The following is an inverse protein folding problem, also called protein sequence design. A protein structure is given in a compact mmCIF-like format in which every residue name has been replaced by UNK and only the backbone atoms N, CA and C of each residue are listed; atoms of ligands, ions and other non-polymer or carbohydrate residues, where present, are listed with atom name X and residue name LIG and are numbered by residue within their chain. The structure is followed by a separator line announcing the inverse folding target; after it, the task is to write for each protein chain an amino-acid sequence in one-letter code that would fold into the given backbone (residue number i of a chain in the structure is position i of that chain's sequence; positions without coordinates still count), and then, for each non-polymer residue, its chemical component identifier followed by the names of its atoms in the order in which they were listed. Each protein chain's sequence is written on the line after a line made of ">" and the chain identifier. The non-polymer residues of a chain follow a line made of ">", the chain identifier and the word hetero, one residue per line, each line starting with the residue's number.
data_IF_783600149694
#
_entry.id   IF_783600149694
#
_cell.length_a   1.000
_cell.length_b   1.000
_cell.length_c   1.000
_cell.angle_alpha   90.00
_cell.angle_beta   90.00
_cell.angle_gamma   90.00
#
_symmetry.space_group_name_H-M   'P 1'
#
loop_
_entity.id
_entity.type
_entity.pdbx_description
1 polymer ?
#
# COMPACT_ATOMS: atom_id res chain seq x y z
N UNK A 1 19.46 9.05 0.24
CA UNK A 1 19.52 9.99 0.48
C UNK A 1 17.95 10.29 -0.73
N UNK A 2 18.11 10.34 -1.82
CA UNK A 2 16.96 11.06 -3.03
C UNK A 2 15.79 9.88 -3.31
N UNK A 3 15.74 8.68 -2.59
CA UNK A 3 14.97 7.76 -3.35
C UNK A 3 13.66 7.94 -2.10
N UNK A 4 14.26 8.55 -0.87
CA UNK A 4 13.03 8.51 0.31
C UNK A 4 12.36 9.65 0.03
N UNK A 5 12.73 10.26 -0.70
CA UNK A 5 12.36 12.14 -0.80
C UNK A 5 11.03 11.64 -1.87
N UNK A 6 11.33 11.18 -2.66
CA UNK A 6 10.04 11.09 -3.72
C UNK A 6 9.24 10.05 -3.25
N UNK A 7 9.53 9.15 -2.41
CA UNK A 7 7.99 7.91 -1.82
C UNK A 7 7.68 8.56 -1.17
N UNK A 8 7.87 9.38 -0.22
CA UNK A 8 7.61 10.55 1.23
C UNK A 8 6.86 11.75 0.31
N UNK A 9 7.69 12.28 -0.72
CA UNK A 9 6.86 13.42 -1.31
C UNK A 9 5.33 12.83 -1.96
N UNK A 10 5.64 11.91 -2.97
CA UNK A 10 4.25 11.16 -3.43
C UNK A 10 2.94 10.43 -2.02
N UNK A 11 3.45 10.49 -1.30
CA UNK A 11 2.49 9.77 -0.04
C UNK A 11 2.08 10.93 0.63
N UNK A 12 2.89 12.17 0.94
CA UNK A 12 2.45 13.86 1.49
C UNK A 12 1.36 14.23 -0.02
N UNK A 13 1.32 14.25 -0.85
CA UNK A 13 0.68 14.27 -2.16
C UNK A 13 -0.58 14.13 -2.44
N UNK A 14 -0.86 13.14 -1.95
CA UNK A 14 -1.92 12.44 -2.29
C UNK A 14 -2.65 12.52 -0.49
N UNK A 15 -2.52 13.40 0.21
CA UNK A 15 -3.19 13.68 1.44
C UNK A 15 -3.53 14.68 1.48
N UNK A 16 -3.66 15.68 0.75
CA UNK A 16 -4.16 17.18 1.19
C UNK A 16 -5.02 17.49 -0.24
N UNK A 17 -6.60 17.55 0.15
CA UNK A 17 -7.37 18.63 -0.71
C UNK A 17 -8.58 18.01 -1.58
N UNK A 18 -9.61 19.24 -1.22
CA UNK A 18 -10.99 18.79 -1.99
C UNK A 18 -10.92 17.87 -2.80
N UNK A 19 -11.80 17.53 -3.93
CA UNK A 19 -11.95 16.24 -4.85
C UNK A 19 -11.42 17.01 -5.86
N UNK A 20 -11.16 18.27 -6.22
CA UNK A 20 -11.04 19.33 -6.78
C UNK A 20 -9.22 19.38 -7.32
N UNK A 21 -9.03 19.32 -5.81
CA UNK A 21 -7.57 19.53 -5.27
C UNK A 21 -7.06 18.11 -5.86
N UNK A 22 -7.47 17.20 -5.81
CA UNK A 22 -7.40 15.11 -6.25
C UNK A 22 -7.53 14.97 -7.83
N UNK A 23 -8.16 15.71 -8.74
CA UNK A 23 -7.93 15.65 -9.82
C UNK A 23 -6.96 16.85 -10.08
N UNK A 24 -6.38 17.58 -9.38
CA UNK A 24 -5.18 18.21 -10.30
C UNK A 24 -4.03 17.75 -9.86
N UNK A 25 -3.77 16.86 -8.55
CA UNK A 25 -3.05 16.13 -8.07
C UNK A 25 -2.61 14.86 -9.23
N UNK A 26 -3.77 14.06 -9.48
CA UNK A 26 -3.91 13.21 -10.56
C UNK A 26 -3.26 14.27 -12.17
N UNK A 27 -3.75 14.94 -11.93
CA UNK A 27 -3.09 15.72 -13.78
C UNK A 27 -1.54 16.18 -13.17
N UNK A 28 -1.18 16.37 -11.97
CA UNK A 28 0.28 16.56 -11.50
C UNK A 28 1.13 15.61 -11.81
N UNK A 29 0.44 14.63 -11.07
CA UNK A 29 1.38 12.73 -11.66
C UNK A 29 1.63 12.43 -12.78
N UNK A 30 0.04 12.78 -13.38
CA UNK A 30 0.38 12.42 -15.15
C UNK A 30 1.46 13.47 -15.89
N UNK A 31 1.58 14.73 -15.53
CA UNK A 31 2.71 15.50 -16.10
C UNK A 31 4.12 14.97 -15.60
N UNK A 32 3.85 14.58 -14.23
CA UNK A 32 5.77 14.14 -13.71
C UNK A 32 6.14 12.92 -14.61
N UNK A 33 4.52 12.13 -14.79
CA UNK A 33 5.22 10.25 -15.26
C UNK A 33 5.59 10.84 -16.83
N UNK A 34 4.78 11.85 -17.29
CA UNK A 34 5.55 12.17 -18.70
C UNK A 34 6.62 12.93 -18.92
N UNK A 35 6.81 14.27 -18.13
CA UNK A 35 8.38 14.76 -18.09
C UNK A 35 9.23 13.88 -17.87
N UNK A 36 9.14 12.71 -16.58
CA UNK A 36 10.01 11.51 -16.35
C UNK A 36 10.47 10.80 -17.42
N UNK A 37 9.58 10.32 -18.21
CA UNK A 37 9.46 9.82 -19.27
C UNK A 37 10.14 10.28 -20.60
N UNK A 38 9.56 11.95 -21.16
CA UNK A 38 10.46 12.63 -21.61
C UNK A 38 12.01 12.89 -21.72
N UNK A 39 12.30 13.07 -20.21
CA UNK A 39 13.57 13.82 -19.98
C UNK A 39 14.49 12.16 -19.91
N UNK A 40 13.96 11.24 -19.84
CA UNK A 40 14.42 9.86 -19.72
C UNK A 40 15.06 9.62 -21.12
N UNK A 41 14.07 9.80 -21.76
CA UNK A 41 14.38 9.55 -23.49
C UNK A 41 15.46 10.71 -23.96
N UNK A 42 15.41 11.59 -23.43
CA UNK A 42 16.23 12.76 -24.12
C UNK A 42 17.53 12.35 -23.47
N UNK A 43 18.12 11.31 -22.06
CA UNK A 43 19.15 11.80 -21.64
C UNK A 43 19.81 10.72 -22.61
N UNK A 44 19.45 9.15 -22.51
CA UNK A 44 19.39 8.32 -23.08
C UNK A 44 19.89 8.40 -24.34
N UNK A 45 19.21 9.20 -25.56
CA UNK A 45 19.68 9.59 -26.74
C UNK A 45 20.86 10.63 -26.57
N UNK A 46 20.99 11.55 -25.63
CA UNK A 46 22.34 12.43 -25.68
C UNK A 46 24.25 11.48 -25.11
N UNK A 47 23.49 10.51 -24.42
CA UNK A 47 24.80 9.33 -23.59
C UNK A 47 25.15 8.41 -24.54
N UNK A 48 24.22 8.40 -25.43
CA UNK A 48 24.53 7.46 -26.66
C UNK A 48 25.30 7.91 -27.91
N UNK A 49 25.16 9.20 -28.06
CA UNK A 49 26.06 10.28 -28.89
C UNK A 49 27.70 10.44 -28.09
N UNK A 50 27.54 10.24 -26.71
CA UNK A 50 28.76 11.01 -26.30
C UNK A 50 30.14 9.65 -26.04
N UNK A 51 30.89 10.51 -26.98
CA UNK A 51 32.38 10.22 -27.17
C UNK A 51 33.43 10.64 -25.89
N UNK A 52 34.46 9.74 -25.58
CA UNK A 52 35.75 10.44 -24.99
C UNK A 52 36.32 10.98 -25.61
N UNK A 53 37.61 12.01 -25.49
CA UNK A 53 38.71 13.11 -25.98
C UNK A 53 39.41 12.47 -27.21
N UNK A 54 38.85 10.77 -27.52
CA UNK A 54 39.56 9.98 -28.09
C UNK A 54 38.64 9.55 -29.20
N UNK A 55 37.46 9.76 -29.47
CA UNK A 55 36.04 9.66 -30.16
C UNK A 55 35.50 8.30 -29.78
N UNK A 56 35.89 7.61 -28.43
CA UNK A 56 35.28 6.62 -28.06
C UNK A 56 34.00 6.46 -27.53
N UNK A 57 33.27 5.53 -27.86
CA UNK A 57 31.96 5.31 -26.99
C UNK A 57 31.98 5.12 -25.21
N UNK A 58 31.14 6.40 -24.66
CA UNK A 58 31.34 6.13 -23.33
C UNK A 58 30.70 5.02 -22.57
N UNK A 59 30.55 3.55 -23.22
CA UNK A 59 29.66 2.36 -22.50
C UNK A 59 29.43 2.16 -20.87
N UNK A 60 30.25 2.38 -20.34
CA UNK A 60 30.64 2.39 -19.08
C UNK A 60 29.45 3.41 -18.36
N UNK A 61 29.36 4.47 -19.01
CA UNK A 61 28.54 5.86 -18.90
C UNK A 61 26.97 5.26 -19.12
N UNK A 62 26.77 5.11 -20.36
CA UNK A 62 25.54 4.38 -20.98
C UNK A 62 24.92 3.03 -19.76
N UNK A 63 25.53 2.31 -19.61
CA UNK A 63 24.87 1.39 -19.03
C UNK A 63 24.47 1.79 -17.17
N UNK A 64 25.15 2.51 -16.69
CA UNK A 64 24.88 3.56 -15.53
C UNK A 64 23.74 4.48 -15.69
N UNK A 65 23.52 5.41 -16.48
CA UNK A 65 22.13 5.52 -17.07
C UNK A 65 21.41 5.23 -17.22
N UNK A 66 21.24 3.87 -18.24
CA UNK A 66 20.15 3.25 -18.42
C UNK A 66 19.59 2.93 -16.86
N UNK A 67 20.27 2.21 -16.03
CA UNK A 67 20.52 1.71 -15.12
C UNK A 67 19.31 2.87 -13.84
N UNK A 68 20.41 4.12 -13.83
CA UNK A 68 19.70 5.23 -13.07
C UNK A 68 18.22 5.28 -13.75
N UNK A 69 18.08 5.39 -15.39
CA UNK A 69 16.68 5.41 -15.85
C UNK A 69 15.49 4.68 -15.23
N UNK A 70 15.97 3.79 -15.25
CA UNK A 70 15.31 2.47 -14.61
C UNK A 70 14.80 2.21 -13.44
N UNK A 71 15.81 3.02 -12.40
CA UNK A 71 15.38 3.62 -11.30
C UNK A 71 14.32 4.46 -10.88
N UNK A 72 14.81 5.43 -12.08
CA UNK A 72 13.74 6.37 -11.83
C UNK A 72 12.51 6.63 -12.42
N UNK A 73 12.29 5.86 -13.30
CA UNK A 73 11.33 5.20 -13.40
C UNK A 73 10.55 4.29 -12.95
N UNK A 74 10.67 3.41 -12.33
CA UNK A 74 10.25 2.83 -11.14
C UNK A 74 9.95 3.41 -10.05
N UNK A 75 10.35 4.68 -9.54
CA UNK A 75 10.13 5.45 -8.61
C UNK A 75 8.99 6.57 -8.61
N UNK A 76 8.34 6.68 -10.22
CA UNK A 76 7.51 7.31 -10.70
C UNK A 76 6.23 6.57 -11.39
N UNK A 77 6.71 5.60 -11.73
CA UNK A 77 5.46 4.50 -12.20
C UNK A 77 5.07 3.60 -11.66
N UNK A 78 5.01 3.00 -10.02
CA UNK A 78 4.48 2.07 -9.38
C UNK A 78 2.88 2.74 -8.70
N UNK A 79 2.06 3.96 -9.07
CA UNK A 79 1.42 4.49 -8.40
C UNK A 79 0.82 4.03 -9.56
N UNK A 80 -0.25 2.65 -9.22
CA UNK A 80 -1.21 2.15 -10.07
C UNK A 80 -2.95 2.61 -9.35
N UNK A 81 -3.84 3.07 -10.21
CA UNK A 81 -5.15 3.59 -9.51
C UNK A 81 -6.14 3.23 -10.60
N UNK A 82 -7.09 3.16 -9.58
CA UNK A 82 -8.37 2.69 -9.79
C UNK A 82 -9.94 3.35 -9.18
N UNK A 83 -10.93 3.54 -10.15
CA UNK A 83 -11.95 3.92 -9.56
C UNK A 83 -13.46 2.88 -9.36
N UNK A 84 -14.10 2.71 -8.26
CA UNK A 84 -14.92 1.75 -8.28
C UNK A 84 -16.31 2.63 -7.55
N UNK A 85 -17.48 2.29 -8.49
CA UNK A 85 -18.83 3.58 -7.51
C UNK A 85 -18.22 5.00 -7.45
N UNK A 86 -17.35 5.19 -7.93
CA UNK A 86 -17.08 6.53 -7.90
C UNK A 86 -15.89 6.96 -6.68
N UNK A 87 -15.30 5.79 -6.33
CA UNK A 87 -14.35 6.25 -5.24
C UNK A 87 -13.07 5.72 -5.59
N UNK A 88 -12.27 6.69 -5.61
CA UNK A 88 -10.83 6.62 -5.82
C UNK A 88 -10.00 5.83 -5.00
N UNK A 89 -9.05 4.56 -5.44
CA UNK A 89 -8.50 3.99 -4.53
C UNK A 89 -6.95 3.98 -5.85
N UNK A 90 -5.87 4.44 -4.41
CA UNK A 90 -4.45 4.28 -5.12
C UNK A 90 -3.56 3.13 -4.96
N UNK A 91 -2.83 2.20 -5.30
CA UNK A 91 -1.75 1.40 -4.55
C UNK A 91 -0.43 2.07 -5.38
N UNK A 92 0.36 2.06 -4.15
CA UNK A 92 2.17 2.21 -4.89
C UNK A 92 2.65 1.32 -3.96
N UNK A 93 3.92 0.24 -4.94
CA UNK A 93 4.87 -0.33 -4.24
C UNK A 93 5.42 -1.18 -4.54
N UNK A 94 6.84 -1.79 -4.24
CA UNK A 94 7.51 -2.26 -4.95
C UNK A 94 7.75 -3.66 -4.42
N UNK A 95 7.29 -4.33 -3.67
CA UNK A 95 7.14 -5.78 -3.02
C UNK A 95 7.20 -6.83 -4.05
N UNK A 96 8.02 -7.49 -3.94
CA UNK A 96 8.12 -8.94 -4.97
C UNK A 96 8.53 -10.30 -4.32
N UNK A 97 7.72 -11.40 -4.85
CA UNK A 97 7.65 -12.49 -4.51
C UNK A 97 8.74 -13.56 -4.13
N UNK A 98 9.62 -13.09 -5.59
CA UNK A 98 10.75 -13.80 -6.06
C UNK A 98 12.12 -13.18 -5.26
N UNK A 99 12.00 -11.89 -5.19
CA UNK A 99 13.03 -11.05 -4.93
C UNK A 99 12.54 -9.97 -3.51
N UNK A 100 13.50 -10.73 -2.31
CA UNK A 100 13.26 -9.51 -1.10
C UNK A 100 14.45 -8.45 -1.44
N UNK A 101 13.61 -7.29 -1.08
CA UNK A 101 13.95 -6.29 -0.68
C UNK A 101 13.91 -5.16 1.02
N UNK A 102 15.16 -5.00 1.67
CA UNK A 102 14.79 -4.54 2.59
C UNK A 102 14.43 -3.75 2.47
N UNK A 103 14.60 -2.58 1.49
CA UNK A 103 14.28 -1.20 1.68
C UNK A 103 12.56 -0.87 0.39
N UNK A 104 12.43 -2.04 0.12
CA UNK A 104 10.85 -2.05 -0.30
C UNK A 104 10.27 -1.08 0.47
N UNK A 105 8.92 -0.44 -0.20
CA UNK A 105 8.35 0.29 0.83
C UNK A 105 6.84 0.42 0.04
N UNK A 106 5.34 0.20 0.31
CA UNK A 106 4.58 0.80 -0.12
C UNK A 106 3.36 1.61 0.43
N UNK A 107 2.50 1.86 0.01
CA UNK A 107 1.21 2.48 0.09
C UNK A 107 0.12 2.45 -0.46
N UNK A 108 -1.15 1.98 0.38
CA UNK A 108 -2.19 2.53 -0.41
C UNK A 108 -3.23 3.61 0.26
N UNK A 109 -3.87 4.38 -0.69
CA UNK A 109 -4.85 5.35 -0.46
C UNK A 109 -6.04 5.30 -0.75
N UNK A 110 -7.25 5.09 -0.16
CA UNK A 110 -8.55 4.94 -0.87
C UNK A 110 -9.73 6.22 -0.15
N UNK A 111 -10.67 6.80 -0.84
CA UNK A 111 -11.35 7.93 -0.51
C UNK A 111 -12.61 7.40 0.65
N UNK A 112 -12.62 6.02 0.57
CA UNK A 112 -14.01 5.31 1.00
C UNK A 112 -13.81 4.17 1.06
N UNK A 113 -14.11 3.52 2.67
CA UNK A 113 -14.46 2.14 2.88
C UNK A 113 -15.42 1.29 1.91
N UNK A 114 -15.10 0.25 1.30
CA UNK A 114 -16.44 -0.88 0.40
C UNK A 114 -17.96 -0.38 1.24
N UNK A 115 -18.95 -0.44 0.63
CA UNK A 115 -19.81 -0.74 1.55
C UNK A 115 -21.12 -1.92 0.70
N UNK A 116 -20.16 -2.67 -0.28
CA UNK A 116 -21.49 -3.74 -0.66
C UNK A 116 -20.24 -4.62 -0.28
N UNK A 117 -20.33 -5.94 -1.11
CA UNK A 117 -19.88 -7.28 -1.26
C UNK A 117 -19.13 -7.26 -2.22
N UNK A 118 -19.65 -6.72 -3.54
CA UNK A 118 -19.43 -6.46 -4.86
C UNK A 118 -18.29 -5.63 -5.18
N UNK A 119 -18.69 -4.10 -4.05
CA UNK A 119 -17.33 -3.37 -4.73
C UNK A 119 -16.46 -4.18 -3.97
N UNK A 120 -16.40 -4.86 -2.52
CA UNK A 120 -15.23 -5.40 -2.15
C UNK A 120 -14.50 -6.44 -2.90
N UNK A 121 -15.08 -7.38 -3.73
CA UNK A 121 -14.97 -8.18 -4.57
C UNK A 121 -14.25 -7.68 -5.91
N UNK A 122 -15.26 -6.64 -6.67
CA UNK A 122 -14.07 -5.64 -7.67
C UNK A 122 -12.69 -5.32 -7.29
N UNK A 123 -13.19 -4.41 -6.05
CA UNK A 123 -11.59 -3.95 -5.96
C UNK A 123 -10.63 -4.69 -5.39
N UNK A 124 -10.67 -6.23 -4.56
CA UNK A 124 -9.86 -6.93 -4.53
C UNK A 124 -9.31 -7.65 -5.65
N UNK A 125 -10.27 -8.27 -6.32
CA UNK A 125 -10.18 -9.33 -7.68
C UNK A 125 -9.53 -8.43 -9.24
N UNK A 126 -9.78 -7.18 -8.92
CA UNK A 126 -9.47 -6.30 -10.29
C UNK A 126 -8.27 -5.44 -9.65
N UNK A 127 -7.86 -5.00 -8.44
CA UNK A 127 -6.78 -4.00 -8.26
C UNK A 127 -6.22 -4.33 -6.96
N UNK A 128 -6.92 -4.58 -5.96
CA UNK A 128 -5.59 -4.37 -4.10
C UNK A 128 -5.42 -5.95 -4.31
N UNK A 129 -5.81 -7.01 -4.91
CA UNK A 129 -5.53 -8.16 -4.70
C UNK A 129 -4.06 -8.61 -5.65
N UNK A 130 -4.00 -7.60 -6.46
CA UNK A 130 -2.77 -7.78 -7.23
C UNK A 130 -1.44 -7.53 -6.65
N UNK A 131 -1.48 -6.89 -5.55
CA UNK A 131 -0.36 -6.58 -5.04
C UNK A 131 -0.31 -6.93 -3.51
N UNK A 132 0.69 -6.69 -3.09
CA UNK A 132 1.25 -7.12 -1.60
C UNK A 132 0.66 -6.71 -0.74
N UNK A 133 0.86 -5.07 -0.82
CA UNK A 133 0.43 -4.13 0.02
C UNK A 133 -1.11 -3.65 -0.16
N UNK A 134 -1.48 -4.26 -1.11
CA UNK A 134 -3.25 -3.99 -2.25
C UNK A 134 -4.22 -4.81 -0.58
N UNK A 135 -3.71 -6.24 -1.22
CA UNK A 135 -3.95 -7.19 0.11
C UNK A 135 -4.11 -7.26 1.01
N UNK A 136 -2.88 -6.47 2.00
CA UNK A 136 -2.76 -6.35 3.39
C UNK A 136 -3.91 -4.95 3.30
N UNK A 137 -4.07 -3.90 3.16
CA UNK A 137 -4.84 -2.64 2.99
C UNK A 137 -6.35 -3.31 2.92
N UNK A 138 -6.49 -4.19 2.07
CA UNK A 138 -7.99 -4.92 1.86
C UNK A 138 -8.51 -5.47 3.04
N UNK A 139 -7.37 -6.01 4.03
CA UNK A 139 -7.69 -6.61 5.81
C UNK A 139 -8.09 -5.59 6.09
N UNK A 140 -7.18 -4.43 6.12
CA UNK A 140 -7.51 -3.01 7.09
C UNK A 140 -8.79 -2.79 6.15
N UNK A 141 -9.12 -2.50 5.43
CA UNK A 141 -10.79 -2.28 4.91
C UNK A 141 -11.77 -2.88 5.44
N UNK A 142 -11.19 -4.35 5.28
CA UNK A 142 -12.49 -5.53 5.76
C UNK A 142 -12.41 -5.38 7.18
N UNK A 143 -12.34 -5.46 8.23
CA UNK A 143 -12.05 -5.20 9.80
C UNK A 143 -13.23 -3.93 9.85
N UNK A 144 -12.65 -2.62 9.21
CA UNK A 144 -13.72 -1.35 9.11
C UNK A 144 -15.20 -1.67 8.72
N UNK A 145 -14.97 -2.41 7.82
CA UNK A 145 -16.39 -3.34 6.98
C UNK A 145 -17.07 -4.00 8.07
N UNK A 146 -16.02 -4.79 8.87
CA UNK A 146 -16.97 -5.68 9.98
C UNK A 146 -17.00 -4.69 11.48
N UNK A 147 -16.63 -4.07 11.34
CA UNK A 147 -16.93 -2.92 12.51
C UNK A 147 -18.41 -2.23 12.20
N UNK A 148 -18.70 -1.89 10.88
CA UNK A 148 -19.93 -1.51 10.93
C UNK A 148 -21.31 -2.40 10.24
N UNK A 149 -20.92 -3.64 9.50
CA UNK A 149 -21.19 -4.70 9.40
C UNK A 149 -20.90 -5.91 9.26
N UNK A 150 -21.33 -6.62 10.37
CA UNK A 150 -20.47 -8.13 10.77
C UNK A 150 -20.47 -8.65 9.65
N UNK A 151 -21.91 -9.46 8.96
CA UNK A 151 -22.02 -10.60 7.64
C UNK A 151 -21.55 -9.57 6.36
N UNK A 152 -21.40 -8.81 6.38
CA UNK A 152 -20.73 -8.09 5.12
C UNK A 152 -18.87 -8.40 5.22
N UNK A 153 -18.32 -8.17 6.40
CA UNK A 153 -17.25 -7.71 6.96
C UNK A 153 -16.76 -9.15 6.71
N UNK A 154 -17.45 -10.23 7.55
CA UNK A 154 -17.18 -11.85 7.50
C UNK A 154 -16.57 -11.85 6.09
N UNK A 155 -18.03 -12.11 4.93
CA UNK A 155 -17.45 -12.37 3.66
C UNK A 155 -16.10 -11.49 3.15
N UNK A 156 -15.86 -10.01 3.31
CA UNK A 156 -14.69 -9.28 2.74
C UNK A 156 -13.71 -10.05 3.84
N UNK A 157 -13.49 -10.99 4.69
CA UNK A 157 -12.48 -11.20 5.18
C UNK A 157 -11.86 -12.39 4.87
N UNK A 158 -12.84 -13.27 4.25
CA UNK A 158 -13.28 -14.67 3.64
C UNK A 158 -12.75 -14.66 2.60
N UNK A 159 -12.77 -13.36 1.30
CA UNK A 159 -12.77 -13.57 0.65
C UNK A 159 -10.98 -13.20 0.18
N UNK A 160 -10.44 -12.34 0.88
CA UNK A 160 -9.15 -11.84 0.98
C UNK A 160 -8.10 -12.83 1.85
N UNK A 161 -8.58 -13.36 2.74
CA UNK A 161 -7.53 -14.47 4.03
C UNK A 161 -7.60 -15.37 2.96
N UNK A 162 -6.32 -16.54 3.36
CA UNK A 162 -6.44 -17.24 3.44
C UNK A 162 -7.80 -18.47 4.52
N UNK A 163 -7.96 -19.74 4.49
CA UNK A 163 -8.87 -20.28 5.64
C UNK A 163 -8.49 -19.91 6.84
N UNK A 164 -7.81 -20.27 7.21
CA UNK A 164 -7.09 -20.06 8.42
C UNK A 164 -6.68 -18.95 9.04
N UNK A 165 -6.35 -17.71 8.70
CA UNK A 165 -6.43 -16.29 8.92
C UNK A 165 -7.44 -16.04 8.93
N UNK A 166 -8.67 -16.24 7.98
CA UNK A 166 -9.53 -15.83 8.33
C UNK A 166 -10.45 -16.25 9.51
N UNK A 167 -10.47 -17.35 9.95
CA UNK A 167 -10.99 -17.86 11.25
C UNK A 167 -10.35 -17.42 12.17
N UNK A 168 -9.17 -17.06 12.42
CA UNK A 168 -8.29 -16.51 13.41
C UNK A 168 -9.06 -15.07 13.64
N UNK A 169 -8.99 -14.23 12.46
CA UNK A 169 -9.37 -13.04 12.52
C UNK A 169 -10.57 -12.75 12.73
N UNK A 170 -11.76 -13.21 12.51
CA UNK A 170 -13.33 -13.52 12.88
C UNK A 170 -13.23 -13.87 14.58
N UNK A 171 -12.50 -14.98 15.10
CA UNK A 171 -12.37 -15.01 16.33
C UNK A 171 -12.25 -14.06 16.93
N UNK A 172 -11.03 -13.43 16.87
CA UNK A 172 -10.61 -12.10 17.03
C UNK A 172 -11.52 -10.77 17.17
N UNK A 173 -12.41 -10.72 15.94
CA UNK A 173 -13.53 -9.72 15.85
C UNK A 173 -14.64 -10.23 16.66
N UNK A 174 -15.10 -11.32 17.07
CA UNK A 174 -15.98 -12.04 18.10
C UNK A 174 -16.10 -12.00 18.95
N UNK A 175 -14.67 -11.55 19.70
CA UNK A 175 -14.07 -11.35 21.08
C UNK A 175 -14.42 -10.24 21.21
N UNK A 176 -14.58 -9.12 20.22
CA UNK A 176 -14.97 -7.60 20.60
C UNK A 176 -13.50 -6.67 20.79
N UNK A 177 -13.09 -6.51 18.56
CA UNK A 177 -12.37 -5.60 19.17
C UNK A 177 -12.59 -4.35 19.25
N UNK A 178 -11.60 -2.95 19.65
CA UNK A 178 -12.32 -2.07 19.99
C UNK A 178 -12.72 -1.32 18.32
N UNK A 179 -13.89 -0.51 18.77
CA UNK A 179 -14.32 0.37 17.32
C UNK A 179 -13.26 1.29 15.97
N UNK A 180 -12.36 1.24 16.79
CA UNK A 180 -11.25 2.07 16.37
C UNK A 180 -10.12 1.33 16.15
N UNK A 181 -10.08 -0.37 15.97
CA UNK A 181 -8.91 -0.86 15.83
C UNK A 181 -8.46 -0.68 14.09
N UNK A 182 -9.71 -0.82 13.25
CA UNK A 182 -9.27 -0.56 11.60
C UNK A 182 -8.75 0.80 11.25
N UNK A 183 -9.20 1.90 12.05
CA UNK A 183 -8.76 3.10 11.88
C UNK A 183 -6.84 3.11 12.61
N UNK A 184 -6.91 2.29 13.83
CA UNK A 184 -5.64 2.57 14.28
C UNK A 184 -4.43 2.24 13.14
N UNK A 185 -4.81 1.47 12.19
CA UNK A 185 -3.75 1.30 11.08
C UNK A 185 -3.72 2.12 10.18
N UNK A 186 -4.55 3.49 10.44
CA UNK A 186 -4.45 4.52 9.20
C UNK A 186 -3.24 5.29 9.48
N UNK A 187 -2.99 6.20 8.40
CA UNK A 187 -1.74 7.15 8.92
C UNK A 187 -2.53 8.65 9.24
N UNK A 188 -1.75 8.99 10.49
CA UNK A 188 -2.71 10.10 11.07
C UNK A 188 -3.31 10.09 11.92
N UNK A 189 -3.67 8.51 12.05
CA UNK A 189 -4.65 8.40 12.85
C UNK A 189 -3.86 7.90 14.31
N UNK A 190 -4.34 8.12 15.93
CA UNK A 190 -3.43 7.76 16.80
C UNK A 190 -4.21 8.77 17.93
N UNK A 191 -3.22 8.10 19.24
CA UNK A 191 -4.24 7.87 20.48
C UNK A 191 -4.97 9.87 20.89
N UNK A 192 -4.04 10.71 20.95
CA UNK A 192 -4.49 12.14 20.11
C UNK A 192 -5.92 12.71 19.69
N UNK A 193 -5.64 12.08 18.74
CA UNK A 193 -6.90 12.64 18.14
C UNK A 193 -8.17 11.64 17.83
N UNK A 194 -8.24 10.49 18.86
CA UNK A 194 -9.18 9.26 18.93
C UNK A 194 -9.05 8.50 17.37
N UNK A 195 -8.07 8.09 16.99
CA UNK A 195 -7.63 7.61 15.75
C UNK A 195 -8.79 8.10 14.95
N UNK A 196 -8.85 9.48 14.66
CA UNK A 196 -9.51 10.19 13.06
C UNK A 196 -8.11 10.19 12.46
N UNK A 197 -8.04 9.25 10.90
CA UNK A 197 -7.25 9.76 10.24
C UNK A 197 -8.15 10.62 9.02
N UNK A 198 -7.07 11.60 8.42
CA UNK A 198 -7.35 12.14 7.31
C UNK A 198 -8.26 11.67 6.09
N UNK A 199 -9.00 12.53 5.30
CA UNK A 199 -9.40 11.26 4.39
C UNK A 199 -8.37 12.41 3.24
N UNK A 200 -8.17 11.33 1.72
CA UNK A 200 -8.43 10.17 1.66
C UNK A 200 -7.43 9.48 2.50
N UNK A 201 -8.13 8.01 3.01
CA UNK A 201 -7.40 7.18 4.21
C UNK A 201 -6.53 6.83 3.39
N UNK A 202 -5.18 6.45 4.38
CA UNK A 202 -3.45 5.81 3.58
C UNK A 202 -2.85 4.42 4.40
N UNK A 203 -2.83 3.87 4.55
CA UNK A 203 -2.10 2.34 4.97
C UNK A 203 -0.36 2.70 4.41
N UNK A 204 0.45 2.50 5.23
CA UNK A 204 1.65 2.89 4.77
C UNK A 204 2.56 1.22 5.13
N UNK A 205 3.26 1.14 4.06
CA UNK A 205 3.82 -0.40 4.56
C UNK A 205 5.45 0.13 4.53
N UNK A 206 6.35 -0.87 5.06
CA UNK A 206 8.06 -1.38 5.01
C UNK A 206 7.87 -2.54 4.68
N UNK A 207 9.61 -2.63 4.28
CA UNK A 207 9.63 -4.54 4.21
C UNK A 207 9.82 -4.94 5.53
N UNK A 208 9.60 -5.87 5.97
CA UNK A 208 9.58 -6.47 7.51
C UNK A 208 11.38 -6.88 7.24
N UNK A 209 11.38 -7.16 8.48
CA UNK A 209 13.16 -7.83 8.80
C UNK A 209 12.95 -9.72 8.53
N UNK A 210 12.04 -9.65 8.55
CA UNK A 210 11.65 -11.25 7.87
C UNK A 210 11.35 -11.25 6.43
N UNK A 211 12.31 -12.44 5.96
CA UNK A 211 12.35 -12.58 4.36
C UNK A 211 11.78 -13.26 3.49
N UNK A 212 11.64 -12.97 2.67
CA UNK A 212 10.71 -14.26 1.62
C UNK A 212 10.66 -15.31 1.92
N UNK A 213 9.21 -16.27 2.60
CA UNK A 213 9.51 -17.91 2.05
C UNK A 213 9.08 -18.30 1.00
N UNK A 214 9.86 -19.42 0.20
CA UNK A 214 9.30 -19.76 -1.02
C UNK A 214 8.42 -21.25 -0.06
N UNK A 215 7.83 -22.07 -0.60
CA UNK A 215 7.06 -23.18 0.18
C UNK A 215 6.28 -23.39 -1.48
N UNK A 216 7.08 -24.74 -2.02
CA UNK A 216 6.86 -25.52 -3.38
C UNK A 216 6.83 -24.41 -3.79
N UNK A 217 5.72 -23.76 -4.71
CA UNK A 217 5.45 -23.08 -5.65
C UNK A 217 4.89 -21.31 -5.18
N UNK A 218 4.45 -21.61 -3.67
CA UNK A 218 3.94 -20.61 -3.28
C UNK A 218 5.05 -19.39 -2.49
N UNK A 219 4.92 -18.54 -2.43
CA UNK A 219 5.90 -17.27 -1.66
C UNK A 219 4.93 -16.70 -0.68
N UNK A 220 5.44 -16.81 0.48
CA UNK A 220 4.70 -15.70 1.96
C UNK A 220 6.02 -14.80 1.72
N UNK A 221 5.25 -13.65 1.78
CA UNK A 221 6.13 -12.02 2.12
C UNK A 221 5.62 -11.62 3.31
N UNK A 222 6.09 -11.18 4.49
CA UNK A 222 5.98 -10.41 5.49
C UNK A 222 6.38 -8.52 5.10
N UNK A 223 5.45 -7.97 5.55
CA UNK A 223 5.14 -6.41 5.09
C UNK A 223 4.71 -5.64 6.64
N UNK A 224 5.73 -5.04 6.70
CA UNK A 224 5.05 -4.16 8.52
C UNK A 224 4.06 -2.76 7.75
N UNK A 225 3.42 -2.85 8.49
CA UNK A 225 1.95 -1.99 8.75
C UNK A 225 2.86 -0.85 9.59
N UNK A 226 2.87 0.23 9.18
CA UNK A 226 3.56 1.87 9.80
C UNK A 226 2.11 2.36 10.65
N UNK A 227 2.42 2.43 11.78
CA UNK A 227 1.21 2.97 12.65
C UNK A 227 1.05 3.12 14.32
N UNK A 228 0.63 4.61 14.22
CA UNK A 228 0.38 4.86 15.62
C UNK A 228 -0.66 3.75 16.91
N UNK A 229 -1.16 2.75 16.30
CA UNK A 229 -1.82 2.03 17.12
C UNK A 229 -1.07 1.53 18.08
N UNK A 230 0.11 1.18 18.24
CA UNK A 230 0.87 0.15 19.01
C UNK A 230 1.83 0.89 19.90
N UNK A 231 2.81 0.68 20.50
CA UNK A 231 4.03 0.83 20.63
C UNK A 231 5.05 0.66 20.27
N UNK A 232 5.02 -0.30 18.89
CA UNK A 232 6.28 -0.56 18.12
C UNK A 232 6.07 0.54 16.92
N UNK A 233 4.98 1.25 16.73
CA UNK A 233 4.46 1.69 15.69
C UNK A 233 4.61 1.12 14.37
N UNK A 234 4.61 -0.37 14.55
CA UNK A 234 4.04 -1.17 13.45
C UNK A 234 3.71 -2.66 13.55
N UNK A 235 2.95 -2.89 12.58
CA UNK A 235 2.59 -4.62 12.20
C UNK A 235 2.71 -5.80 11.40
N UNK A 236 3.32 -6.75 11.66
CA UNK A 236 3.69 -7.52 10.19
C UNK A 236 2.19 -8.08 10.06
N UNK A 237 2.20 -8.27 8.19
CA UNK A 237 0.96 -9.09 8.10
C UNK A 237 2.16 -9.83 6.84
N UNK A 238 1.45 -11.10 7.04
CA UNK A 238 2.16 -12.26 6.02
C UNK A 238 1.44 -12.13 4.74
N UNK A 239 1.21 -11.76 3.67
CA UNK A 239 0.63 -12.19 2.71
C UNK A 239 1.20 -12.87 1.62
N UNK A 240 0.53 -13.96 1.11
CA UNK A 240 0.46 -15.18 -0.03
C UNK A 240 0.51 -15.13 -1.29
N UNK A 241 1.41 -15.78 -2.25
CA UNK A 241 0.90 -15.09 -3.83
C UNK A 241 1.36 -16.85 -4.28
N UNK A 242 0.46 -17.73 -4.64
CA UNK A 242 0.89 -18.74 -5.63
C UNK A 242 1.14 -18.74 -7.24
N UNK A 243 1.35 -18.86 -7.90
CA UNK A 243 1.27 -18.72 -8.91
C UNK A 243 -0.50 -18.85 -9.83
N UNK A 244 -0.51 -17.41 -11.11
CA UNK A 244 -1.77 -17.10 -11.31
C UNK A 244 -3.23 -16.83 -10.25
N UNK A 245 -2.59 -17.05 -9.29
CA UNK A 245 -3.82 -16.47 -8.11
C UNK A 245 -3.51 -14.84 -7.92
N UNK A 246 -4.88 -14.37 -7.21
CA UNK A 246 -3.80 -13.06 -6.43
C UNK A 246 -3.52 -13.06 -4.94
N UNK A 247 -3.00 -12.51 -4.35
CA UNK A 247 -2.45 -11.89 -2.99
C UNK A 247 -3.17 -12.27 -2.21
N UNK A 248 -3.10 -13.38 -1.00
CA UNK A 248 -3.88 -13.50 -0.16
C UNK A 248 -3.43 -13.35 1.27
N UNK A 249 -4.11 -12.79 2.15
CA UNK A 249 -3.82 -12.33 3.75
C UNK A 249 -3.60 -13.91 4.26
N UNK A 250 -2.23 -14.34 4.80
CA UNK A 250 -1.93 -15.59 5.28
C UNK A 250 -1.93 -15.35 6.76
N UNK A 251 -1.65 -14.64 7.86
CA UNK A 251 -1.09 -13.87 8.89
C UNK A 251 -1.77 -12.87 8.92
N UNK A 252 -2.60 -12.16 10.13
CA UNK A 252 -2.37 -10.91 10.41
C UNK A 252 -2.83 -10.70 11.66
N UNK A 253 -2.62 -11.46 12.96
CA UNK A 253 -2.88 -11.41 14.36
C UNK A 253 -2.52 -10.57 14.46
N UNK A 254 -1.37 -9.90 14.15
CA UNK A 254 -0.91 -8.43 14.78
C UNK A 254 -1.25 -7.10 14.90
N UNK A 255 -2.55 -7.46 13.55
CA UNK A 255 -3.58 -6.35 13.37
C UNK A 255 -4.70 -6.24 14.03
N UNK A 256 -4.94 -7.58 14.56
CA UNK A 256 -6.35 -7.65 15.91
C UNK A 256 -6.13 -7.77 17.11
N UNK A 257 -4.49 -7.58 16.97
CA UNK A 257 -4.28 -7.48 18.64
C UNK A 257 -4.44 -6.39 19.20
N UNK A 258 -4.77 -5.97 20.42
CA UNK A 258 -5.57 -4.48 20.87
C UNK A 258 -4.55 -3.48 20.68
N UNK A 259 -5.32 -2.91 20.12
CA UNK A 259 -4.75 -1.23 20.37
C UNK A 259 -4.43 -0.31 21.46
N UNK A 260 -3.77 0.66 21.38
CA UNK A 260 -3.38 1.85 22.68
C UNK A 260 -4.56 2.48 22.67
N UNK A 261 -5.23 2.46 23.91
CA UNK A 261 -6.50 3.37 23.89
C UNK A 261 -6.49 4.97 23.91
N UNK A 262 -7.62 5.40 23.34
CA UNK A 262 -7.62 7.04 22.79
C UNK A 262 -7.13 7.40 24.01
N UNK A 263 -6.62 8.90 23.70
CA UNK A 263 -6.46 9.74 24.80
C UNK A 263 -7.91 10.52 25.30
N UNK A 264 -8.01 10.10 26.96
CA UNK A 264 -9.76 10.66 27.87
C UNK A 264 -9.70 11.94 27.19
N UNK A 265 -11.28 12.69 26.86
CA UNK A 265 -11.96 13.25 26.38
C UNK A 265 -11.79 13.05 24.89
N UNK A 266 -11.49 12.40 23.79
CA UNK A 266 -11.45 12.09 22.68
C UNK A 266 -12.53 10.95 22.21
N UNK A 267 -13.06 11.63 20.86
CA UNK A 267 -14.05 11.08 20.30
C UNK A 267 -13.60 9.99 19.14
N UNK A 268 -14.10 8.74 19.25
CA UNK A 268 -13.51 8.12 18.34
C UNK A 268 -15.34 7.88 17.02
N UNK A 269 -14.72 7.49 15.97
CA UNK A 269 -15.65 7.47 14.71
C UNK A 269 -15.36 6.32 13.79
N UNK A 270 -15.96 5.55 13.43
CA UNK A 270 -16.28 4.56 12.06
C UNK A 270 -15.65 5.43 11.19
N UNK A 271 -14.53 4.20 10.00
CA UNK A 271 -14.39 4.89 8.81
C UNK A 271 -15.51 4.86 7.97
N UNK A 272 -15.69 6.13 7.37
CA UNK A 272 -16.64 6.72 6.20
C UNK A 272 -16.22 5.46 4.91
#
# INVERSE_FOLDING_TARGET
>A
MRKTIVATLACLLLAGGSAQAQLNVNRLVKKAKQAVASTASQVKTKVKDAVDDSGKPLSKVENAVATGIQKTKQAVMNVDETTVNGHSYTSLGDFKPEQYDRTATGCVSFSHVPTSYEECDSLYTRFLGTSAQGAASMMVMALAIYERDPALGERCIRLIATPQCAQQVLEACSSGLPAYQAAACLKGAGQANGYRPNTPYTVEFNASDRVNVKTGDSYTLYIDLNSKGWQEHRRTVAVCKTPHSLYKVQDCESLVAPCLKPQAGTSTAPLQ
#
